data_IF_337587660171
#
_entry.id   IF_337587660171
#
_cell.length_a   1.000
_cell.length_b   1.000
_cell.length_c   1.000
_cell.angle_alpha   90.00
_cell.angle_beta   90.00
_cell.angle_gamma   90.00
#
_symmetry.space_group_name_H-M   'P 1'
#
loop_
_entity.id
_entity.type
_entity.pdbx_description
1 polymer ?
#
# COMPACT_ATOMS: atom_id res chain seq x y z
N UNK A 1 0.36 16.33 -14.44
CA UNK A 1 -0.30 14.98 -13.95
C UNK A 1 -1.61 15.39 -14.64
N UNK A 2 -1.85 14.12 -15.34
CA UNK A 2 -3.34 14.02 -15.69
C UNK A 2 -4.13 13.51 -14.49
N UNK A 3 -5.48 14.48 -14.64
CA UNK A 3 -6.88 14.97 -14.01
C UNK A 3 -7.14 13.53 -13.28
N UNK A 4 -7.28 12.41 -13.92
CA UNK A 4 -7.56 10.84 -13.57
C UNK A 4 -6.23 10.48 -11.83
N UNK A 5 -5.28 10.73 -12.40
CA UNK A 5 -4.04 10.65 -11.73
C UNK A 5 -4.84 11.24 -10.05
N UNK A 6 -4.59 12.54 -10.71
CA UNK A 6 -4.91 13.03 -9.22
C UNK A 6 -5.87 12.54 -8.35
N UNK A 7 -7.33 12.89 -9.12
CA UNK A 7 -8.21 12.58 -8.43
C UNK A 7 -7.65 10.66 -7.62
N UNK A 8 -7.50 9.71 -8.44
CA UNK A 8 -7.14 8.58 -7.81
C UNK A 8 -6.31 8.70 -6.50
N UNK A 9 -5.28 9.40 -6.52
CA UNK A 9 -4.31 9.71 -5.41
C UNK A 9 -4.80 10.23 -4.82
N UNK A 10 -5.61 11.19 -4.71
CA UNK A 10 -6.76 12.28 -3.63
C UNK A 10 -7.47 10.70 -2.77
N UNK A 11 -8.47 9.83 -3.55
CA UNK A 11 -9.28 9.59 -3.19
C UNK A 11 -8.14 8.27 -2.44
N UNK A 12 -7.20 7.40 -2.82
CA UNK A 12 -6.65 7.25 -1.87
C UNK A 12 -5.96 7.47 -0.90
N UNK A 13 -5.69 8.78 -0.53
CA UNK A 13 -4.77 9.27 0.70
C UNK A 13 -6.08 9.64 1.45
N UNK A 14 -7.33 9.85 0.67
CA UNK A 14 -8.74 10.11 2.04
C UNK A 14 -8.37 8.71 2.80
N UNK A 15 -8.69 7.80 1.76
CA UNK A 15 -9.28 6.48 2.20
C UNK A 15 -8.05 5.71 2.76
N UNK A 16 -6.95 5.80 2.84
CA UNK A 16 -5.51 5.82 4.02
C UNK A 16 -5.95 6.99 5.19
N UNK A 17 -6.00 8.02 5.16
CA UNK A 17 -6.54 8.52 6.22
C UNK A 17 -7.62 8.20 7.46
N UNK A 18 -8.24 7.87 6.25
CA UNK A 18 -9.54 6.94 7.22
C UNK A 18 -9.72 5.96 7.89
N UNK A 19 -8.68 5.00 6.88
CA UNK A 19 -8.18 3.67 7.88
C UNK A 19 -6.95 4.33 9.15
N UNK A 20 -6.64 5.07 9.39
CA UNK A 20 -5.26 5.27 10.40
C UNK A 20 -5.73 4.87 11.80
N UNK A 21 -6.90 5.05 11.98
CA UNK A 21 -7.69 4.77 13.01
C UNK A 21 -8.76 3.36 13.15
N UNK A 22 -8.07 2.39 13.32
CA UNK A 22 -8.98 0.99 13.03
C UNK A 22 -10.45 1.38 14.06
N UNK A 23 -10.28 2.39 15.53
CA UNK A 23 -11.49 2.23 16.09
C UNK A 23 -12.55 3.05 15.23
N UNK A 24 -11.96 3.83 14.88
CA UNK A 24 -13.23 4.69 14.45
C UNK A 24 -14.09 4.19 13.12
N UNK A 25 -15.30 5.00 12.72
CA UNK A 25 -16.79 4.29 11.63
C UNK A 25 -17.87 3.38 12.14
N UNK A 26 -16.78 2.23 11.82
CA UNK A 26 -17.64 0.92 11.84
C UNK A 26 -16.92 0.28 12.36
N UNK A 27 -15.59 0.32 13.49
CA UNK A 27 -14.79 -0.59 13.90
C UNK A 27 -14.00 -1.30 13.39
N UNK A 28 -13.04 -2.46 14.15
CA UNK A 28 -12.57 -2.80 13.65
C UNK A 28 -12.48 -3.99 12.83
N UNK A 29 -13.83 -4.18 12.55
CA UNK A 29 -14.05 -5.57 11.36
C UNK A 29 -14.71 -4.38 10.00
N UNK A 30 -14.73 -3.37 10.12
CA UNK A 30 -14.60 -2.69 8.52
C UNK A 30 -13.25 -2.20 8.11
N UNK A 31 -12.55 -1.93 8.76
CA UNK A 31 -10.78 -1.83 8.82
C UNK A 31 -10.54 -2.76 8.21
N UNK A 32 -10.65 -4.38 8.98
CA UNK A 32 -10.00 -5.39 8.10
C UNK A 32 -10.89 -5.55 6.72
N UNK A 33 -12.12 -5.35 6.56
CA UNK A 33 -12.57 -5.76 5.26
C UNK A 33 -12.62 -4.55 4.53
N UNK A 34 -12.54 -3.14 4.78
CA UNK A 34 -12.03 -2.17 3.80
C UNK A 34 -10.10 -2.64 3.51
N UNK A 35 -9.62 -3.09 4.38
CA UNK A 35 -8.40 -2.92 4.01
C UNK A 35 -7.99 -4.30 3.37
N UNK A 36 -8.61 -5.21 3.25
CA UNK A 36 -8.57 -6.25 2.41
C UNK A 36 -9.22 -6.28 1.21
N UNK A 37 -10.01 -5.52 0.71
CA UNK A 37 -10.95 -4.85 -0.20
C UNK A 37 -9.91 -4.18 -1.46
N UNK A 38 -9.28 -3.16 -0.60
CA UNK A 38 -8.44 -2.50 -1.00
C UNK A 38 -7.38 -3.42 -1.62
N UNK A 39 -6.55 -3.97 -1.03
CA UNK A 39 -5.38 -4.72 -1.17
C UNK A 39 -5.74 -5.82 -2.53
N UNK A 40 -6.93 -6.29 -2.40
CA UNK A 40 -7.32 -7.24 -3.37
C UNK A 40 -7.40 -6.09 -4.81
N UNK A 41 -7.94 -5.17 -5.07
CA UNK A 41 -7.95 -4.10 -5.94
C UNK A 41 -6.31 -3.25 -6.08
N UNK A 42 -5.57 -3.60 -5.52
CA UNK A 42 -4.17 -3.15 -5.45
C UNK A 42 -3.44 -4.30 -6.52
N UNK A 43 -3.34 -5.62 -6.01
CA UNK A 43 -2.93 -6.59 -6.37
C UNK A 43 -3.77 -6.71 -7.92
N UNK A 44 -4.99 -6.79 -8.36
CA UNK A 44 -5.67 -6.60 -9.49
C UNK A 44 -4.94 -5.41 -10.35
N UNK A 45 -5.01 -4.37 -9.99
CA UNK A 45 -4.20 -3.25 -10.63
C UNK A 45 -2.60 -3.28 -11.18
N UNK A 46 -2.16 -4.04 -10.21
CA UNK A 46 -0.59 -4.77 -10.52
C UNK A 46 -0.43 -5.64 -11.36
N UNK A 47 -1.19 -6.72 -11.54
CA UNK A 47 -1.49 -7.88 -12.60
C UNK A 47 -1.70 -6.75 -13.93
N UNK A 48 -3.04 -6.56 -14.06
CA UNK A 48 -3.11 -5.61 -15.44
C UNK A 48 -2.06 -4.44 -15.81
N UNK A 49 -1.27 -4.09 -14.76
CA UNK A 49 -0.22 -2.99 -14.91
C UNK A 49 1.06 -3.63 -14.98
N UNK A 50 0.86 -5.40 -15.48
CA UNK A 50 2.39 -6.01 -15.30
C UNK A 50 3.61 -5.36 -16.35
N UNK A 51 2.96 -5.17 -17.34
CA UNK A 51 3.75 -4.72 -18.67
C UNK A 51 4.26 -3.30 -18.12
N UNK A 52 4.34 -2.68 -17.36
CA UNK A 52 4.32 -1.01 -17.18
C UNK A 52 5.73 -1.83 -15.87
N UNK A 53 5.24 -2.21 -15.03
CA UNK A 53 6.26 -3.05 -13.88
C UNK A 53 7.29 -3.29 -14.68
N UNK A 54 7.11 -4.51 -15.26
CA UNK A 54 8.86 -4.71 -16.54
C UNK A 54 9.37 -3.14 -16.84
N UNK A 55 8.81 -2.54 -17.40
CA UNK A 55 9.51 -1.79 -18.38
C UNK A 55 10.16 -0.17 -17.02
N UNK A 56 8.89 -0.02 -15.89
CA UNK A 56 9.94 0.40 -14.92
C UNK A 56 11.16 -0.23 -14.67
N UNK A 57 11.22 -1.16 -13.99
CA UNK A 57 12.36 -2.14 -13.80
C UNK A 57 13.25 -2.14 -14.28
N UNK A 58 12.90 -2.41 -15.77
CA UNK A 58 14.34 -2.37 -16.55
C UNK A 58 14.92 -1.00 -16.65
N UNK A 59 13.79 0.02 -17.07
CA UNK A 59 14.45 1.78 -17.11
C UNK A 59 15.02 2.29 -15.79
N UNK A 60 15.26 1.32 -14.91
CA UNK A 60 15.88 1.90 -13.14
C UNK A 60 17.16 1.51 -14.16
N UNK A 61 18.07 0.61 -14.81
CA UNK A 61 19.13 0.36 -15.20
C UNK A 61 19.63 1.49 -16.23
N UNK A 62 18.74 2.08 -16.89
CA UNK A 62 18.89 2.80 -18.11
C UNK A 62 19.54 4.09 -17.50
N UNK A 63 19.86 5.08 -18.56
CA UNK A 63 20.04 6.07 -18.25
C UNK A 63 18.72 7.17 -18.39
N UNK A 64 18.09 7.03 -17.33
CA UNK A 64 17.03 7.96 -17.66
C UNK A 64 17.22 9.19 -16.68
N UNK A 65 16.84 10.57 -16.93
CA UNK A 65 16.59 11.79 -15.89
C UNK A 65 16.45 11.71 -14.35
N UNK A 66 17.36 12.33 -13.90
CA UNK A 66 16.92 12.46 -11.98
C UNK A 66 15.51 12.42 -11.62
N UNK A 67 14.61 13.23 -12.25
CA UNK A 67 13.28 13.15 -11.90
C UNK A 67 11.99 11.78 -12.35
N UNK A 68 12.70 10.96 -13.22
CA UNK A 68 12.42 9.51 -14.02
C UNK A 68 12.83 8.67 -12.74
N UNK A 69 14.01 8.74 -12.08
CA UNK A 69 14.52 7.79 -11.08
C UNK A 69 14.01 8.39 -9.92
N UNK A 70 13.94 9.48 -9.23
CA UNK A 70 12.84 9.60 -7.72
C UNK A 70 11.59 9.02 -8.27
N UNK A 71 10.63 9.27 -9.31
CA UNK A 71 9.21 8.66 -9.62
C UNK A 71 9.54 7.26 -9.41
N UNK A 72 10.41 6.70 -9.90
CA UNK A 72 10.64 4.94 -10.14
C UNK A 72 11.05 4.28 -8.56
N UNK A 73 11.83 5.12 -8.00
CA UNK A 73 12.24 4.67 -6.03
C UNK A 73 10.67 4.82 -5.73
N UNK A 74 9.96 6.14 -5.96
CA UNK A 74 8.79 6.22 -5.22
C UNK A 74 7.77 5.13 -5.09
N UNK A 75 7.90 4.97 -6.94
CA UNK A 75 6.79 4.06 -6.64
C UNK A 75 6.97 2.63 -6.37
N UNK A 76 8.26 2.45 -6.52
CA UNK A 76 8.42 1.35 -5.51
C UNK A 76 8.57 0.89 -3.60
N UNK A 77 8.72 2.25 -3.36
CA UNK A 77 8.92 2.60 -1.97
C UNK A 77 6.98 2.36 -1.93
N UNK A 78 6.38 2.79 -2.43
CA UNK A 78 4.82 2.56 -2.22
C UNK A 78 4.35 1.65 -2.46
N UNK A 79 5.34 0.52 -3.96
CA UNK A 79 4.80 -0.82 -3.79
C UNK A 79 4.84 -1.86 -2.46
N UNK A 80 6.26 -1.82 -1.97
CA UNK A 80 6.73 -1.70 -1.03
C UNK A 80 6.12 -1.63 0.23
N UNK A 81 5.66 -0.84 0.55
CA UNK A 81 4.65 0.03 1.62
C UNK A 81 3.21 -0.86 1.63
N UNK A 82 2.44 -0.75 0.64
CA UNK A 82 1.67 -1.46 0.14
C UNK A 82 1.34 -2.66 1.41
N UNK A 83 2.87 -3.33 -0.26
CA UNK A 83 2.30 -5.11 0.43
C UNK A 83 2.71 -5.25 1.52
N UNK A 84 3.33 -4.82 2.48
CA UNK A 84 3.69 -4.57 3.74
C UNK A 84 2.67 -4.27 5.02
N UNK A 85 2.25 -3.51 4.27
CA UNK A 85 0.53 -3.07 4.67
C UNK A 85 -0.43 -4.45 4.68
N UNK A 86 -0.47 -5.12 3.36
CA UNK A 86 -1.20 -6.23 3.69
C UNK A 86 -1.36 -7.29 4.01
N UNK A 87 0.39 -7.46 4.08
CA UNK A 87 0.58 -9.09 4.85
C UNK A 87 0.78 -8.60 6.12
N UNK A 88 1.03 -7.76 7.01
CA UNK A 88 1.21 -7.64 7.97
C UNK A 88 -0.07 -7.40 8.65
N UNK A 89 -1.42 -6.69 7.69
CA UNK A 89 -2.79 -6.88 8.29
C UNK A 89 -3.49 -7.68 8.31
N UNK A 90 -3.08 -8.20 7.47
CA UNK A 90 -3.66 -10.20 7.51
C UNK A 90 -3.58 -11.01 8.20
N UNK A 91 -1.71 -10.60 8.91
CA UNK A 91 -0.77 -11.43 10.13
C UNK A 91 -1.29 -10.48 11.84
N UNK A 92 -2.20 -9.87 11.94
CA UNK A 92 -2.79 -9.17 12.78
C UNK A 92 -4.32 -8.85 12.98
N UNK A 93 -5.01 -9.20 11.91
CA UNK A 93 -6.30 -9.31 12.23
C UNK A 93 -7.08 -10.13 13.14
N UNK A 94 -8.25 -10.01 13.47
CA UNK A 94 -9.03 -10.70 14.72
C UNK A 94 -10.04 -11.02 14.26
N UNK A 95 -11.03 -10.38 12.81
CA UNK A 95 -12.20 -10.38 12.84
C UNK A 95 -12.38 -11.72 11.97
N UNK A 96 -11.47 -12.04 10.85
CA UNK A 96 -11.37 -12.82 9.55
C UNK A 96 -9.71 -13.63 9.88
N UNK A 97 -10.42 -14.72 10.30
CA UNK A 97 -9.55 -16.18 10.15
C UNK A 97 -7.93 -16.53 9.51
N UNK A 98 -7.16 -16.00 9.04
CA UNK A 98 -5.99 -16.57 8.54
C UNK A 98 -4.85 -17.13 8.91
N UNK A 99 -5.65 -17.79 10.45
CA UNK A 99 -4.70 -19.34 11.15
C UNK A 99 -4.10 -20.02 9.77
N UNK A 100 -4.47 -20.32 8.71
CA UNK A 100 -3.61 -21.41 7.82
C UNK A 100 -3.20 -20.53 6.57
N UNK A 101 -2.06 -19.41 6.65
CA UNK A 101 -1.33 -18.96 6.25
C UNK A 101 0.08 -18.71 7.24
N UNK A 102 0.07 -19.38 8.46
CA UNK A 102 1.43 -19.66 9.64
C UNK A 102 2.00 -18.62 9.25
N UNK A 103 2.23 -17.30 9.43
CA UNK A 103 2.93 -16.11 9.15
C UNK A 103 4.31 -16.14 9.84
N UNK A 104 4.17 -16.83 10.54
CA UNK A 104 5.42 -16.73 11.66
C UNK A 104 5.25 -15.36 12.45
N UNK A 105 6.46 -15.43 13.35
CA UNK A 105 6.98 -14.04 13.68
C UNK A 105 5.65 -13.97 15.32
N UNK A 106 6.36 -12.63 16.13
CA UNK A 106 5.16 -12.54 17.02
C UNK A 106 4.29 -11.17 16.26
N UNK A 107 3.16 -11.36 17.42
CA UNK A 107 1.76 -10.52 16.78
C UNK A 107 2.19 -9.13 17.08
N UNK A 108 3.13 -8.56 18.30
CA UNK A 108 4.06 -7.62 18.12
C UNK A 108 4.61 -6.83 16.88
N UNK A 109 5.43 -7.71 16.36
CA UNK A 109 6.35 -7.54 15.18
C UNK A 109 5.32 -7.17 14.00
N UNK A 110 4.42 -8.12 13.77
CA UNK A 110 3.60 -7.77 12.62
C UNK A 110 2.72 -6.47 13.06
N UNK A 111 2.24 -6.41 13.91
CA UNK A 111 1.66 -4.61 14.58
C UNK A 111 2.67 -3.27 14.19
N UNK A 112 3.74 -3.83 14.84
CA UNK A 112 4.75 -2.55 14.58
C UNK A 112 5.10 -2.13 13.08
N UNK A 113 5.01 -3.89 12.43
CA UNK A 113 5.69 -3.44 10.69
C UNK A 113 4.00 -2.51 10.14
N UNK A 114 2.46 -3.28 10.49
CA UNK A 114 1.78 -2.74 10.17
C UNK A 114 1.69 -1.26 9.88
N UNK A 115 1.84 -1.06 11.27
CA UNK A 115 1.49 1.00 11.86
C UNK A 115 2.21 1.83 10.82
N UNK A 116 4.24 1.42 11.35
CA UNK A 116 5.23 1.53 10.61
C UNK A 116 4.75 1.90 9.05
N UNK A 117 4.93 1.01 8.59
CA UNK A 117 4.43 0.87 6.88
C UNK A 117 3.32 1.67 6.59
N UNK A 118 2.36 1.81 7.55
CA UNK A 118 0.42 2.70 7.19
C UNK A 118 1.52 4.22 7.19
N UNK A 119 2.25 4.34 8.05
CA UNK A 119 2.57 5.63 8.08
C UNK A 119 3.53 6.24 6.98
N UNK A 120 4.41 5.43 6.53
CA UNK A 120 5.73 5.56 5.95
C UNK A 120 4.77 5.89 4.08
N UNK A 121 3.49 5.19 4.39
CA UNK A 121 3.31 4.80 2.84
C UNK A 121 2.28 6.64 2.76
N UNK A 122 1.45 6.37 3.75
CA UNK A 122 0.62 7.72 3.83
C UNK A 122 1.51 8.56 3.32
N UNK A 123 2.96 9.02 3.88
CA UNK A 123 4.04 10.16 3.39
C UNK A 123 3.97 9.58 2.31
N UNK A 124 4.64 8.69 1.92
CA UNK A 124 5.00 8.72 0.28
C UNK A 124 3.69 8.93 -1.24
N UNK A 125 2.44 8.75 -0.54
CA UNK A 125 1.22 9.51 -1.06
C UNK A 125 1.04 11.07 -1.12
N UNK A 126 1.41 11.45 -0.30
CA UNK A 126 1.36 12.60 -0.18
C UNK A 126 2.69 13.79 -0.86
N UNK A 127 3.79 12.55 -0.99
CA UNK A 127 4.89 13.31 -2.33
C UNK A 127 4.78 12.88 -3.39
N UNK A 128 3.87 11.43 -3.86
CA UNK A 128 3.77 11.10 -4.64
C UNK A 128 1.95 11.96 -5.20
N UNK A 129 1.54 13.20 -4.28
CA UNK A 129 0.71 14.35 -5.36
C UNK A 129 1.54 15.60 -5.61
N UNK A 130 2.53 16.24 -5.31
CA UNK A 130 3.02 17.02 -6.06
C UNK A 130 3.88 16.94 -6.91
#
# INVERSE_FOLDING_TARGET
MNISKFFLSLIITIAMLLLMDPRSFYGLAFHEWAGLVIGIFFILHKILNWGWIKKVTVGFFRKCPGRARFNYILDVMLLAGITLMILSGIAIARTIDFSWLNLGGSRMFWRVMHTSSSFITLALFGIHLG
#
